data_IF_631487249902
#
_entry.id   IF_631487249902
#
_cell.length_a   1.000
_cell.length_b   1.000
_cell.length_c   1.000
_cell.angle_alpha   90.00
_cell.angle_beta   90.00
_cell.angle_gamma   90.00
#
_symmetry.space_group_name_H-M   'P 1'
#
loop_
_entity.id
_entity.type
_entity.pdbx_description
1 polymer ?
#
# COMPACT_ATOMS: atom_id res chain seq x y z
N UNK A 1 -4.58 -5.03 -4.25
CA UNK A 1 -3.53 -3.31 -4.68
C UNK A 1 -3.97 -2.41 -4.51
N UNK A 2 -5.25 -1.78 -4.98
CA UNK A 2 -5.68 -0.87 -4.79
C UNK A 2 -5.67 -0.53 -3.05
N UNK A 3 -5.84 -1.50 -2.19
CA UNK A 3 -6.21 -1.11 -0.82
C UNK A 3 -5.19 -0.85 -0.29
N UNK A 4 -3.79 -1.12 -0.49
CA UNK A 4 -2.09 -0.82 -0.36
C UNK A 4 -2.62 0.61 -0.56
N UNK A 5 -2.61 0.74 -1.70
CA UNK A 5 -2.16 2.05 -2.56
C UNK A 5 -3.29 3.15 -1.71
N UNK A 6 -4.58 3.16 -1.44
CA UNK A 6 -5.42 3.48 -0.80
C UNK A 6 -5.00 3.87 0.98
N UNK A 7 -4.40 3.24 1.51
CA UNK A 7 -4.02 3.37 2.75
C UNK A 7 -2.71 4.24 3.17
N UNK A 8 -2.17 4.09 1.66
CA UNK A 8 -0.73 4.82 1.52
C UNK A 8 -1.15 6.22 1.11
N UNK A 9 -1.90 6.80 0.90
CA UNK A 9 -2.98 8.05 0.89
C UNK A 9 -3.29 8.46 2.19
N UNK A 10 -4.17 7.49 2.93
CA UNK A 10 -4.05 7.96 4.24
C UNK A 10 -2.72 8.36 5.31
N UNK A 11 -2.08 7.61 5.35
CA UNK A 11 -0.06 7.27 6.08
C UNK A 11 0.46 8.31 5.55
N UNK A 12 0.23 9.19 4.04
CA UNK A 12 1.53 9.79 3.76
C UNK A 12 0.99 11.23 3.11
N UNK A 13 -0.23 11.25 2.18
CA UNK A 13 -0.61 12.40 1.84
C UNK A 13 -2.21 12.76 2.41
N UNK A 14 -2.42 12.17 3.84
CA UNK A 14 -3.41 12.19 4.44
C UNK A 14 -4.85 12.25 3.93
N UNK A 15 -6.08 12.81 4.36
CA UNK A 15 -7.43 12.46 4.78
C UNK A 15 -8.04 11.13 4.95
N UNK A 16 -6.87 11.22 6.48
CA UNK A 16 -7.84 10.46 7.72
C UNK A 16 -6.89 10.31 8.26
N UNK A 17 -7.61 9.04 9.17
CA UNK A 17 -6.90 8.83 10.60
C UNK A 17 -5.77 7.22 10.68
N UNK A 18 -4.26 8.04 10.57
CA UNK A 18 -3.03 6.56 10.24
C UNK A 18 -3.29 5.53 11.16
N UNK A 19 -4.20 6.07 12.61
CA UNK A 19 -4.38 4.92 13.74
C UNK A 19 -5.20 3.47 12.93
N UNK A 20 -5.75 4.31 12.21
CA UNK A 20 -7.11 2.93 11.62
C UNK A 20 -6.38 2.49 10.43
N UNK A 21 -5.54 2.77 10.03
CA UNK A 21 -4.67 1.96 8.98
C UNK A 21 -3.98 0.32 10.00
N UNK A 22 -4.68 -0.27 10.05
CA UNK A 22 -4.60 -1.64 10.69
C UNK A 22 -4.98 -2.91 9.91
N UNK A 23 -4.71 -3.98 10.25
CA UNK A 23 -5.41 -5.20 9.59
C UNK A 23 -6.63 -5.54 9.96
N UNK A 24 -7.26 -6.05 8.43
CA UNK A 24 -9.30 -6.45 8.97
C UNK A 24 -8.96 -7.38 9.34
N UNK A 25 -9.79 -7.29 10.80
CA UNK A 25 -9.87 -8.61 11.09
C UNK A 25 -10.11 -8.44 12.96
N UNK A 26 -11.44 -9.35 13.35
CA UNK A 26 -11.55 -9.28 14.85
C UNK A 26 -10.33 -9.44 15.63
N UNK A 27 -8.99 -10.14 15.20
CA UNK A 27 -8.43 -10.76 16.83
C UNK A 27 -7.40 -9.11 17.10
N UNK A 28 -7.41 -7.89 16.13
CA UNK A 28 -6.72 -6.78 17.16
C UNK A 28 -7.92 -5.82 17.19
N UNK A 29 -8.08 -5.96 18.21
CA UNK A 29 -9.71 -4.30 18.79
C UNK A 29 -9.38 -3.07 18.12
N UNK A 30 -10.36 -2.80 17.92
CA UNK A 30 -10.77 -1.49 17.58
C UNK A 30 -11.37 -1.35 15.88
N UNK A 31 -11.39 -0.06 15.31
CA UNK A 31 -12.16 0.31 14.34
C UNK A 31 -10.73 0.56 13.04
N UNK A 32 -10.45 -0.50 12.53
CA UNK A 32 -9.46 -0.83 11.52
C UNK A 32 -10.68 -0.07 10.15
N UNK A 33 -10.05 0.98 9.37
CA UNK A 33 -10.58 1.18 8.24
C UNK A 33 -10.72 -0.26 6.97
N UNK A 34 -12.41 -0.20 7.10
CA UNK A 34 -12.28 -1.22 5.45
C UNK A 34 -11.85 -0.63 4.22
N UNK A 35 -11.65 -1.75 3.32
CA UNK A 35 -11.19 -1.19 1.76
C UNK A 35 -12.14 -0.40 1.11
N UNK A 36 -13.50 -0.26 1.29
CA UNK A 36 -14.51 0.59 1.07
C UNK A 36 -14.18 2.05 1.57
N UNK A 37 -14.06 2.14 3.06
CA UNK A 37 -13.58 3.19 3.48
C UNK A 37 -12.03 3.82 2.86
N UNK A 38 -11.15 3.31 2.50
CA UNK A 38 -9.95 3.63 2.21
C UNK A 38 -10.28 3.97 0.80
N UNK A 39 -10.87 3.07 -0.07
CA UNK A 39 -11.41 3.69 -1.38
C UNK A 39 -12.17 4.81 -1.25
N UNK A 40 -12.74 5.43 -0.41
CA UNK A 40 -13.28 6.37 -0.42
C UNK A 40 -12.59 7.60 -0.18
N UNK A 41 -11.04 7.43 0.40
CA UNK A 41 -9.98 8.47 0.75
C UNK A 41 -9.21 9.00 -0.32
N UNK A 42 -8.46 7.63 -0.93
CA UNK A 42 -7.62 7.54 -1.96
C UNK A 42 -8.31 7.54 -3.31
N UNK A 43 -9.36 6.85 -3.51
CA UNK A 43 -9.93 6.73 -4.92
C UNK A 43 -9.27 5.78 -5.65
N UNK A 44 -8.52 4.84 -5.39
CA UNK A 44 -8.08 3.77 -6.36
C UNK A 44 -8.89 2.77 -6.32
N UNK A 45 -9.70 2.36 -7.41
CA UNK A 45 -10.53 1.32 -7.56
C UNK A 45 -9.86 0.15 -8.30
N UNK A 46 -8.72 0.35 -9.29
CA UNK A 46 -8.08 -0.54 -9.83
C UNK A 46 -6.66 -0.36 -10.04
N UNK A 47 -5.77 -1.24 -9.90
CA UNK A 47 -4.28 -1.57 -10.68
C UNK A 47 -4.59 -2.18 -11.69
N UNK A 48 -4.25 -1.71 -12.75
CA UNK A 48 -3.48 -2.89 -14.09
C UNK A 48 -2.31 -2.97 -14.53
N UNK A 49 -1.16 -2.44 -13.83
CA UNK A 49 -0.20 -2.81 -13.98
C UNK A 49 0.60 -2.23 -12.95
N UNK A 50 2.26 -2.54 -12.67
CA UNK A 50 3.46 -2.01 -11.88
C UNK A 50 4.55 -2.67 -12.66
N UNK A 51 5.03 -1.69 -12.02
CA UNK A 51 7.11 -1.63 -12.43
C UNK A 51 7.61 -1.21 -11.09
N UNK A 52 8.64 -1.86 -11.00
CA UNK A 52 9.80 -1.59 -9.82
C UNK A 52 11.16 -1.13 -10.43
N UNK A 53 11.42 -0.42 -9.60
CA UNK A 53 12.96 0.09 -9.77
C UNK A 53 13.72 -0.01 -8.65
N UNK A 54 15.11 -0.56 -9.27
CA UNK A 54 15.81 -1.15 -7.49
C UNK A 54 16.87 0.21 -7.11
N UNK A 55 17.27 0.30 -6.30
CA UNK A 55 18.41 1.41 -5.76
C UNK A 55 19.82 0.70 -6.38
N UNK A 56 21.06 1.33 -6.28
CA UNK A 56 22.73 0.58 -6.70
C UNK A 56 22.84 -0.43 -5.58
N UNK A 57 21.96 -0.66 -4.27
CA UNK A 57 22.30 -1.70 -3.84
C UNK A 57 21.57 -2.55 -3.47
N UNK A 58 20.11 -3.04 -4.69
CA UNK A 58 19.22 -4.18 -4.82
C UNK A 58 18.03 -3.49 -4.03
N UNK A 59 18.07 -2.70 -2.91
CA UNK A 59 16.69 -2.47 -2.75
C UNK A 59 15.65 -1.87 -3.50
N UNK A 60 14.58 -2.30 -3.00
CA UNK A 60 13.35 -1.12 -3.80
C UNK A 60 13.40 0.14 -4.10
N UNK A 61 13.50 1.04 -4.59
CA UNK A 61 13.88 2.23 -4.48
C UNK A 61 12.44 2.87 -4.58
N UNK A 62 11.37 2.37 -5.89
CA UNK A 62 10.18 3.09 -6.31
C UNK A 62 9.30 2.06 -6.90
N UNK A 63 8.06 1.86 -6.76
CA UNK A 63 7.14 1.06 -7.30
C UNK A 63 6.24 2.38 -8.27
N UNK A 64 6.56 1.83 -9.40
CA UNK A 64 5.11 2.72 -10.15
C UNK A 64 3.81 1.84 -10.42
N UNK A 65 2.77 2.25 -10.06
CA UNK A 65 1.53 1.54 -10.46
C UNK A 65 0.67 2.30 -11.60
N UNK A 66 0.08 1.60 -12.46
CA UNK A 66 -1.07 1.73 -13.72
C UNK A 66 -2.10 1.81 -13.01
N UNK A 67 -2.79 3.16 -12.54
CA UNK A 67 -4.76 3.14 -11.99
C UNK A 67 -5.31 3.76 -12.50
N UNK A 68 -6.38 3.46 -12.12
CA UNK A 68 -7.70 4.38 -12.71
C UNK A 68 -7.16 6.29 -12.76
N UNK A 69 -6.38 6.87 -12.17
CA UNK A 69 -6.10 7.83 -11.81
C UNK A 69 -4.67 8.12 -12.83
N UNK A 70 -4.29 7.45 -13.93
CA UNK A 70 -3.02 7.30 -14.15
C UNK A 70 -1.82 6.72 -13.61
N UNK A 71 -0.54 6.92 -13.64
CA UNK A 71 0.80 6.52 -13.56
C UNK A 71 0.85 7.00 -11.90
N UNK A 72 1.12 6.54 -10.63
CA UNK A 72 1.08 6.41 -9.67
C UNK A 72 2.63 5.96 -8.92
N UNK A 73 3.82 6.87 -8.32
CA UNK A 73 4.71 6.20 -8.18
C UNK A 73 4.70 6.57 -6.61
N UNK A 74 5.58 5.88 -6.06
CA UNK A 74 5.73 5.85 -4.54
C UNK A 74 6.93 4.77 -4.13
N UNK A 75 7.53 5.79 -2.66
CA UNK A 75 8.65 4.64 -2.53
C UNK A 75 8.52 3.56 -2.04
N UNK A 76 9.47 2.51 -2.14
CA UNK A 76 9.68 1.20 -1.45
C UNK A 76 9.54 0.96 0.05
N UNK A 77 10.42 1.81 0.69
CA UNK A 77 9.63 2.18 1.74
C UNK A 77 8.80 2.44 2.41
N UNK A 78 8.09 3.31 2.07
CA UNK A 78 6.36 3.93 2.15
C UNK A 78 5.50 2.94 1.84
N UNK A 79 5.60 1.91 0.56
CA UNK A 79 4.63 0.86 0.69
C UNK A 79 5.24 -0.29 1.24
N UNK A 80 6.19 -0.56 1.88
CA UNK A 80 6.54 -1.89 2.89
C UNK A 80 5.94 -1.10 4.06
N UNK A 81 6.04 0.02 4.77
CA UNK A 81 5.43 0.42 5.73
C UNK A 81 3.58 0.74 5.47
N UNK A 82 2.83 0.66 4.77
CA UNK A 82 1.96 0.99 3.99
C UNK A 82 0.77 -1.13 3.90
N UNK A 83 2.46 -1.89 3.18
CA UNK A 83 1.45 -2.63 2.71
C UNK A 83 1.66 -3.74 4.54
N UNK A 84 2.62 -3.47 5.45
CA UNK A 84 3.01 -4.38 6.42
C UNK A 84 1.55 -3.65 7.40
N UNK A 85 1.62 -2.59 7.66
CA UNK A 85 0.10 -2.17 8.40
C UNK A 85 -0.64 -2.51 8.06
N UNK A 86 -1.38 -3.03 6.87
CA UNK A 86 -2.52 -3.79 6.34
C UNK A 86 -2.33 -5.13 6.10
N UNK A 87 -1.53 -5.77 6.62
CA UNK A 87 -0.79 -7.32 6.66
C UNK A 87 -1.89 -7.98 5.77
N UNK A 88 -1.55 -7.88 4.18
CA UNK A 88 -2.66 -8.72 3.78
C UNK A 88 -2.34 -10.10 3.88
N UNK A 89 -2.91 -11.11 4.06
CA UNK A 89 -3.10 -12.28 3.74
C UNK A 89 -2.06 -12.74 5.35
N UNK A 90 -1.70 -11.73 6.27
CA UNK A 90 -1.07 -11.87 7.72
C UNK A 90 0.64 -12.09 7.62
N UNK A 91 1.09 -11.20 5.93
CA UNK A 91 2.33 -11.49 5.54
C UNK A 91 2.82 -10.17 5.54
N UNK A 92 4.47 -10.22 6.26
CA UNK A 92 5.28 -8.97 6.89
C UNK A 92 6.11 -9.21 5.57
N UNK A 93 6.55 -7.77 4.82
CA UNK A 93 8.15 -7.62 3.98
C UNK A 93 8.89 -7.76 5.31
N UNK A 94 10.06 -8.01 5.76
CA UNK A 94 11.14 -8.35 6.74
C UNK A 94 11.99 -6.87 5.92
N UNK A 95 12.66 -6.90 4.88
CA UNK A 95 13.61 -6.04 4.25
C UNK A 95 12.89 -5.11 3.04
N UNK A 96 14.22 -4.38 3.04
CA UNK A 96 13.59 -3.79 1.80
C UNK A 96 13.82 -4.35 0.24
N UNK A 97 14.55 -5.65 0.27
CA UNK A 97 14.69 -6.25 -0.68
C UNK A 97 13.20 -7.18 -0.95
N UNK A 98 12.38 -6.37 -2.12
CA UNK A 98 11.10 -7.33 -2.33
C UNK A 98 10.88 -6.77 -3.75
N UNK A 99 10.16 -7.90 -4.56
CA UNK A 99 9.28 -7.56 -5.92
C UNK A 99 8.14 -7.34 -5.51
N UNK A 100 7.36 -7.04 -6.74
CA UNK A 100 5.96 -6.75 -7.00
C UNK A 100 5.71 -7.31 -8.30
N UNK A 101 4.79 -8.07 -7.99
CA UNK A 101 3.91 -8.60 -9.67
C UNK A 101 3.00 -8.53 -9.82
N UNK A 102 2.19 -7.97 -10.98
CA UNK A 102 0.72 -8.35 -11.52
C UNK A 102 0.46 -9.48 -12.73
N UNK A 103 0.42 -10.45 -12.44
CA UNK A 103 -0.42 -11.69 -13.46
C UNK A 103 -1.67 -11.75 -13.24
#
# INVERSE_FOLDING_TARGET
MADILNAWVVLFSGGGDTGRVTPEGGCWGGNPYSKDDLKGIGGFTVVSGVSVTYAGNGVTANITFQTNKGSTTISGADFKKAFNLRAPGRISLKSGLFNIEKK
#
